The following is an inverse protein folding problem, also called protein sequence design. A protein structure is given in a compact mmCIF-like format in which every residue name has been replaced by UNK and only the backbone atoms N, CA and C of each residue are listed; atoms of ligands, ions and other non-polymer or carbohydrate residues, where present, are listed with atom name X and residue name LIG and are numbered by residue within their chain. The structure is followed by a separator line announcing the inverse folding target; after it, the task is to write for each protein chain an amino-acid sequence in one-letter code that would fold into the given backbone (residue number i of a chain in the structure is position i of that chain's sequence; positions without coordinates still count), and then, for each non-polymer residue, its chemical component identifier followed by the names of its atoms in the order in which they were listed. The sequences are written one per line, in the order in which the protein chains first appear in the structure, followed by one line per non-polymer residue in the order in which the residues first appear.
data_IF_660977514897
#
_entry.id   IF_660977514897
#
_cell.length_a   1.000
_cell.length_b   1.000
_cell.length_c   1.000
_cell.angle_alpha   90.00
_cell.angle_beta   90.00
_cell.angle_gamma   90.00
#
_symmetry.space_group_name_H-M   'P 1'
#
loop_
_entity.id
_entity.type
_entity.pdbx_description
1 polymer ?
#
# COMPACT_ATOMS: atom_id res chain seq x y z
N UNK A 1 13.01 -2.66 5.53
CA UNK A 1 13.41 -3.78 6.36
C UNK A 1 12.48 -5.10 5.78
N UNK A 2 12.54 -6.08 5.82
CA UNK A 2 11.59 -7.44 5.70
C UNK A 2 12.18 -8.10 6.06
N UNK A 3 11.33 -9.21 6.92
CA UNK A 3 11.54 -10.95 7.29
C UNK A 3 10.66 -11.92 6.60
N UNK A 4 9.74 -11.21 5.56
CA UNK A 4 9.85 -11.91 5.02
C UNK A 4 10.62 -12.12 3.51
N UNK A 5 11.31 -12.82 3.16
CA UNK A 5 12.15 -12.88 1.17
C UNK A 5 10.64 -12.88 0.32
N UNK A 6 9.82 -14.16 0.51
CA UNK A 6 8.37 -14.08 -0.38
C UNK A 6 8.33 -12.27 -0.99
N UNK A 7 8.34 -11.86 -0.45
CA UNK A 7 7.87 -9.93 -0.54
C UNK A 7 8.96 -9.23 -1.29
N UNK A 8 10.28 -9.84 -1.41
CA UNK A 8 11.27 -9.19 -2.20
C UNK A 8 11.36 -9.53 -3.22
N UNK A 9 11.33 -8.85 -4.37
CA UNK A 9 11.47 -9.06 -6.01
C UNK A 9 13.30 -8.77 -5.90
N UNK A 10 13.30 -9.03 -7.15
CA UNK A 10 14.97 -8.33 -7.85
C UNK A 10 16.06 -8.92 -6.84
N UNK A 11 15.56 -9.60 -5.80
CA UNK A 11 17.14 -10.04 -5.08
C UNK A 11 18.20 -10.50 -4.68
N UNK A 12 19.27 -9.59 -4.25
CA UNK A 12 20.41 -9.87 -4.10
C UNK A 12 20.88 -10.43 -3.34
N UNK A 13 21.42 -11.47 -2.91
CA UNK A 13 22.13 -12.05 -1.71
C UNK A 13 23.17 -12.05 -1.45
N UNK A 14 23.55 -10.83 -0.64
CA UNK A 14 24.54 -10.25 -0.34
C UNK A 14 24.65 -10.31 1.24
N UNK A 15 25.95 -10.26 2.33
CA UNK A 15 25.98 -9.82 3.27
C UNK A 15 26.55 -8.78 3.44
N UNK A 16 25.06 -7.94 4.17
CA UNK A 16 25.74 -6.62 3.99
C UNK A 16 25.64 -5.67 5.51
N UNK A 17 25.44 -6.48 6.72
CA UNK A 17 26.10 -6.35 8.07
C UNK A 17 25.20 -7.05 9.17
N UNK A 18 24.96 -6.70 9.87
CA UNK A 18 23.84 -6.91 10.94
C UNK A 18 22.96 -5.85 11.79
N UNK A 19 21.81 -5.78 12.15
CA UNK A 19 21.43 -5.17 12.71
C UNK A 19 21.05 -5.38 14.10
N UNK A 20 20.50 -4.75 14.98
CA UNK A 20 20.56 -4.62 16.98
C UNK A 20 19.50 -4.18 17.03
N UNK A 21 18.23 -4.97 17.06
CA UNK A 21 17.29 -4.61 17.85
C UNK A 21 17.03 -4.01 19.86
N UNK A 22 16.19 -3.40 20.15
CA UNK A 22 16.13 -2.54 21.11
C UNK A 22 16.16 -3.52 22.66
N UNK A 23 15.83 -5.24 21.99
CA UNK A 23 15.97 -5.99 23.48
C UNK A 23 17.40 -6.82 23.05
N UNK A 24 18.78 -6.72 22.53
CA UNK A 24 19.64 -6.55 22.78
C UNK A 24 20.56 -7.92 21.48
N UNK A 25 19.20 -8.35 20.84
CA UNK A 25 19.33 -9.51 19.64
C UNK A 25 19.60 -8.76 18.82
N UNK A 26 20.36 -9.35 17.80
CA UNK A 26 20.79 -9.28 15.97
C UNK A 26 20.72 -10.10 15.63
N UNK A 27 20.59 -9.40 14.00
CA UNK A 27 20.28 -9.81 13.20
C UNK A 27 21.11 -9.72 11.68
N UNK A 28 21.18 -10.60 11.23
CA UNK A 28 22.04 -10.19 9.49
C UNK A 28 21.33 -9.96 8.66
N UNK A 29 21.53 -8.87 8.02
CA UNK A 29 21.18 -8.60 6.52
C UNK A 29 21.81 -9.11 5.87
N UNK A 30 20.84 -9.77 5.05
CA UNK A 30 21.09 -11.44 3.78
C UNK A 30 21.24 -10.64 2.72
N UNK A 31 20.71 -9.76 2.40
CA UNK A 31 20.45 -9.02 1.04
C UNK A 31 19.73 -7.76 1.04
N UNK A 32 19.43 -7.58 0.06
CA UNK A 32 18.05 -6.76 -0.69
C UNK A 32 17.77 -6.65 -1.50
N UNK A 33 16.15 -6.13 -1.86
CA UNK A 33 15.59 -5.80 -3.31
C UNK A 33 14.44 -5.03 -3.48
N UNK A 34 13.51 -5.47 -3.98
CA UNK A 34 12.21 -4.44 -4.40
C UNK A 34 11.05 -4.52 -3.64
N UNK A 35 10.95 -4.18 -2.99
CA UNK A 35 9.51 -4.75 -2.30
C UNK A 35 8.17 -4.17 -3.09
N UNK A 36 7.26 -4.74 -3.86
CA UNK A 36 5.92 -4.10 -3.88
C UNK A 36 4.99 -4.10 -3.37
N UNK A 37 4.63 -2.96 -3.02
CA UNK A 37 3.41 -2.77 -2.22
C UNK A 37 2.08 -2.41 -3.16
N UNK A 38 1.28 -2.88 -4.11
CA UNK A 38 0.48 -3.02 -4.87
C UNK A 38 1.33 -2.14 -6.37
N UNK A 39 0.34 -1.03 -6.71
CA UNK A 39 1.49 -0.61 -7.60
C UNK A 39 2.81 -0.11 -7.17
N UNK A 40 3.04 0.55 -5.69
CA UNK A 40 4.09 1.18 -5.18
C UNK A 40 5.21 -0.10 -5.40
N UNK A 41 6.53 0.87 -5.48
CA UNK A 41 7.94 -0.24 -5.27
C UNK A 41 8.45 0.65 -5.01
N UNK A 42 9.17 -0.18 -3.60
CA UNK A 42 9.65 0.03 -2.74
C UNK A 42 11.44 -0.27 -2.76
N UNK A 43 12.56 0.29 -3.86
CA UNK A 43 13.81 -0.14 -3.58
C UNK A 43 14.44 -0.19 -2.31
N UNK A 44 15.50 -1.45 -2.84
CA UNK A 44 16.88 -2.01 -1.95
C UNK A 44 15.75 -2.08 -0.29
N UNK A 45 14.94 -2.06 -0.37
CA UNK A 45 14.96 -3.08 0.98
C UNK A 45 15.24 -4.02 1.58
N UNK A 46 16.34 -3.97 2.83
CA UNK A 46 16.87 -5.03 3.09
C UNK A 46 15.59 -6.05 3.65
N UNK A 47 16.40 -7.61 3.12
CA UNK A 47 16.25 -8.54 4.39
C UNK A 47 17.34 -9.30 4.99
N UNK A 48 16.16 -9.54 6.31
CA UNK A 48 16.81 -10.55 7.36
C UNK A 48 15.79 -11.34 7.98
N UNK A 49 16.51 -12.58 8.01
CA UNK A 49 15.68 -13.57 8.40
C UNK A 49 14.78 -13.48 9.94
N UNK A 50 14.99 -12.86 10.67
CA UNK A 50 14.65 -13.29 12.61
C UNK A 50 13.40 -11.78 12.50
N UNK A 51 13.23 -10.92 11.28
CA UNK A 51 12.44 -9.66 11.74
C UNK A 51 11.03 -10.28 11.61
N UNK A 52 10.82 -10.02 12.89
CA UNK A 52 8.85 -10.09 12.84
C UNK A 52 7.90 -9.32 12.46
N UNK A 53 8.45 -8.22 12.29
CA UNK A 53 7.23 -7.51 11.48
C UNK A 53 8.06 -6.51 10.31
N UNK A 54 7.85 -6.08 9.04
CA UNK A 54 8.26 -5.33 8.23
C UNK A 54 8.24 -3.97 8.85
N UNK A 55 10.00 -2.88 8.55
CA UNK A 55 9.87 -1.69 9.03
C UNK A 55 10.33 -0.81 7.58
N UNK A 56 9.45 0.58 7.04
CA UNK A 56 9.70 0.65 6.34
C UNK A 56 10.16 2.32 7.01
N UNK A 57 11.30 2.62 5.75
CA UNK A 57 11.61 4.15 6.51
C UNK A 57 10.78 5.16 5.60
N UNK A 58 9.94 6.59 6.53
CA UNK A 58 9.36 7.66 5.97
C UNK A 58 10.45 7.68 4.70
N UNK A 59 11.39 7.98 4.99
CA UNK A 59 12.41 8.28 3.50
C UNK A 59 12.59 7.69 2.41
N UNK A 60 12.13 6.71 2.86
CA UNK A 60 11.84 5.42 1.51
C UNK A 60 10.91 5.66 0.60
N UNK A 61 10.03 6.30 1.49
CA UNK A 61 8.24 7.05 0.35
C UNK A 61 8.70 8.07 0.31
N UNK A 62 9.57 9.41 0.42
CA UNK A 62 9.22 10.66 -0.10
C UNK A 62 10.29 10.26 -0.95
N UNK A 63 11.04 9.91 -1.17
CA UNK A 63 12.21 8.89 -2.16
C UNK A 63 11.90 8.60 -3.37
N UNK A 64 10.72 7.92 -3.16
CA UNK A 64 9.86 7.63 -4.51
C UNK A 64 8.54 7.77 -4.74
N UNK A 65 8.62 9.48 -4.10
CA UNK A 65 7.74 10.58 -4.81
C UNK A 65 6.33 10.65 -4.15
N UNK A 66 5.90 9.88 -3.35
CA UNK A 66 4.82 10.00 -1.40
C UNK A 66 4.56 10.14 -0.89
N UNK A 67 3.97 10.69 -0.88
CA UNK A 67 3.41 11.82 1.08
C UNK A 67 3.25 11.33 1.67
N UNK A 68 3.49 10.79 2.80
CA UNK A 68 3.48 10.25 4.19
C UNK A 68 2.68 11.51 5.13
N UNK A 69 1.50 11.30 5.39
CA UNK A 69 1.08 11.80 6.63
C UNK A 69 0.32 11.43 7.38
N UNK A 70 0.32 11.97 8.56
CA UNK A 70 0.39 11.18 10.04
C UNK A 70 -0.65 11.98 10.98
N UNK A 71 -1.66 11.87 11.41
CA UNK A 71 -2.99 12.37 11.57
C UNK A 71 -2.98 11.47 13.30
N UNK A 72 -3.70 12.06 14.41
CA UNK A 72 -4.02 11.64 16.01
C UNK A 72 -4.18 10.19 15.70
N UNK A 73 -5.04 9.52 14.97
CA UNK A 73 -4.92 7.89 14.97
C UNK A 73 -4.78 7.08 13.89
N UNK A 74 -4.73 8.09 12.71
CA UNK A 74 -4.58 7.14 11.13
C UNK A 74 -2.99 7.80 10.74
N UNK A 75 -2.53 7.23 9.85
CA UNK A 75 -1.58 7.62 8.74
C UNK A 75 -1.69 7.57 7.28
N UNK A 76 -1.60 7.64 5.89
CA UNK A 76 -1.92 7.78 5.02
C UNK A 76 -0.47 7.63 4.16
N UNK A 77 -0.14 6.75 3.18
CA UNK A 77 0.76 7.01 2.04
C UNK A 77 0.27 7.58 0.56
N UNK A 78 0.23 8.45 0.35
CA UNK A 78 -0.34 9.21 -0.99
C UNK A 78 0.68 9.05 -2.49
N UNK A 79 -0.08 8.98 -3.66
CA UNK A 79 0.96 8.96 -4.43
C UNK A 79 0.85 10.95 -4.67
N UNK A 80 0.94 11.33 -5.89
CA UNK A 80 1.08 12.57 -5.83
C UNK A 80 -0.56 13.09 -7.03
N UNK A 81 -1.42 11.94 -6.89
CA UNK A 81 -2.91 12.15 -7.68
C UNK A 81 -4.04 12.52 -6.07
N UNK A 82 -2.96 12.61 -4.83
CA UNK A 82 -3.64 12.52 -3.26
C UNK A 82 -4.60 11.04 -3.46
N UNK A 83 -3.83 10.01 -4.03
CA UNK A 83 -4.91 8.88 -3.56
C UNK A 83 -3.95 8.17 -2.35
N UNK A 84 -4.31 7.81 -1.44
CA UNK A 84 -4.15 6.72 -0.74
C UNK A 84 -3.85 5.41 -0.78
N UNK A 85 -2.76 4.69 -1.14
CA UNK A 85 -2.34 3.75 -1.67
C UNK A 85 -1.91 2.77 -0.41
N UNK A 86 -1.78 3.44 0.80
CA UNK A 86 -1.75 2.64 2.36
C UNK A 86 -2.26 3.37 3.26
N UNK A 87 -3.28 2.56 3.65
CA UNK A 87 -3.61 3.54 5.48
C UNK A 87 -2.91 2.56 6.59
N UNK A 88 -2.67 3.18 7.62
CA UNK A 88 -2.24 2.61 8.69
C UNK A 88 -3.02 3.27 9.80
N UNK A 89 -3.28 2.38 11.05
CA UNK A 89 -3.81 2.62 12.01
C UNK A 89 -2.89 3.09 13.24
N UNK A 90 -3.18 3.76 14.17
CA UNK A 90 -2.30 4.23 15.72
C UNK A 90 -3.00 3.09 16.61
N UNK A 91 -1.75 2.47 17.47
CA UNK A 91 -2.04 1.85 17.93
C UNK A 91 -1.05 1.88 19.14
N UNK A 92 -0.72 1.72 20.58
CA UNK A 92 0.29 1.84 21.30
C UNK A 92 1.08 2.79 21.25
N UNK A 93 0.80 3.82 20.90
CA UNK A 93 1.91 5.13 20.28
C UNK A 93 2.87 4.63 18.69
N UNK A 94 2.08 3.34 18.36
CA UNK A 94 2.98 3.38 16.76
C UNK A 94 1.82 3.42 15.61
N UNK A 95 2.34 3.70 14.44
CA UNK A 95 1.11 3.41 13.43
C UNK A 95 1.68 2.49 12.82
N UNK A 96 0.92 1.15 12.44
CA UNK A 96 0.38 -0.28 11.83
C UNK A 96 -0.19 0.23 10.37
N UNK A 97 0.81 -0.14 9.35
CA UNK A 97 0.12 -0.25 8.07
C UNK A 97 -0.56 -1.44 8.08
N UNK A 98 -1.99 -1.30 7.57
CA UNK A 98 -2.91 -2.93 6.95
C UNK A 98 -2.04 -2.92 5.41
N UNK A 99 -1.40 -4.31 4.98
CA UNK A 99 -1.66 -4.31 3.20
C UNK A 99 -2.76 -5.20 2.95
N UNK A 100 -3.75 -5.12 3.82
CA UNK A 100 -4.88 -6.27 4.17
C UNK A 100 -6.18 -4.96 2.89
N UNK A 101 -5.92 -3.84 3.30
CA UNK A 101 -7.00 -3.13 3.09
C UNK A 101 -6.73 -2.26 1.93
N UNK A 102 -5.17 -2.44 1.13
CA UNK A 102 -5.12 -2.08 -0.33
C UNK A 102 -6.22 -2.88 -1.10
N UNK A 103 -5.99 -4.67 -0.81
CA UNK A 103 -6.92 -5.75 -1.67
C UNK A 103 -8.36 -5.25 -1.19
N UNK A 104 -8.90 -4.31 -0.48
CA UNK A 104 -9.99 -4.17 -0.36
C UNK A 104 -10.58 -2.83 -1.36
N UNK A 105 -9.63 -1.61 -1.08
CA UNK A 105 -9.75 -0.42 -1.77
C UNK A 105 -8.95 -0.43 -3.51
N UNK A 106 -9.28 -1.88 -4.03
CA UNK A 106 -10.09 -1.40 -5.33
C UNK A 106 -11.22 -0.41 -5.46
N UNK A 107 -11.40 0.75 -5.54
CA UNK A 107 -12.83 0.93 -6.02
C UNK A 107 -13.32 0.37 -7.23
N UNK A 108 -13.47 -0.88 -7.58
CA UNK A 108 -14.38 -1.76 -8.67
C UNK A 108 -15.30 -0.57 -8.97
N UNK A 109 -15.06 0.98 -9.43
CA UNK A 109 -16.36 1.73 -9.32
C UNK A 109 -16.42 1.28 -11.51
N UNK A 110 -17.42 0.53 -11.40
CA UNK A 110 -18.02 0.31 -12.59
C UNK A 110 -19.26 1.29 -12.79
N UNK A 111 -18.46 2.31 -13.36
CA UNK A 111 -18.73 3.59 -13.80
C UNK A 111 -19.41 2.71 -15.26
N UNK A 112 -20.08 2.27 -15.58
CA UNK A 112 -20.88 1.44 -16.93
C UNK A 112 -21.86 2.64 -17.48
N UNK A 113 -20.80 3.72 -18.54
CA UNK A 113 -21.57 4.62 -18.87
C UNK A 113 -22.37 3.87 -20.09
N UNK A 114 -23.48 3.48 -19.91
CA UNK A 114 -24.45 3.46 -20.93
C UNK A 114 -24.55 4.26 -22.20
N UNK A 115 -24.35 3.49 -23.69
CA UNK A 115 -25.29 4.02 -24.61
C UNK A 115 -26.46 5.11 -24.30
N UNK A 116 -26.73 6.44 -24.85
CA UNK A 116 -28.07 6.97 -24.52
C UNK A 116 -29.01 6.02 -24.95
N UNK A 117 -29.60 5.11 -26.03
CA UNK A 117 -30.39 3.98 -26.21
C UNK A 117 -30.92 2.87 -25.36
N UNK A 118 -29.11 2.49 -24.44
CA UNK A 118 -29.57 1.41 -23.56
C UNK A 118 -29.85 2.41 -21.94
N UNK A 119 -29.44 3.42 -21.97
CA UNK A 119 -29.73 4.29 -21.04
C UNK A 119 -31.73 4.64 -20.49
N UNK A 120 -31.89 5.06 -22.44
CA UNK A 120 -33.34 4.95 -21.99
C UNK A 120 -34.37 3.79 -22.04
N UNK A 121 -34.03 2.84 -22.58
CA UNK A 121 -34.55 1.29 -22.77
C UNK A 121 -34.04 0.72 -20.81
N UNK A 122 -33.00 0.79 -20.19
CA UNK A 122 -33.44 0.79 -18.57
C UNK A 122 -34.38 1.82 -17.58
N UNK A 123 -34.62 3.10 -17.94
CA UNK A 123 -35.16 3.80 -17.59
C UNK A 123 -36.92 3.70 -18.17
N UNK A 124 -37.37 3.24 -18.86
CA UNK A 124 -38.53 2.58 -19.50
C UNK A 124 -38.60 1.26 -18.33
N UNK A 125 -37.83 0.58 -17.58
CA UNK A 125 -37.90 -0.66 -17.07
C UNK A 125 -37.84 -0.38 -15.42
N UNK A 126 -37.19 0.71 -15.20
CA UNK A 126 -36.82 1.13 -13.72
C UNK A 126 -37.51 2.59 -13.17
N UNK A 127 -38.27 3.05 -14.29
CA UNK A 127 -39.27 4.20 -14.38
C UNK A 127 -39.38 5.33 -13.41
N UNK A 128 -38.95 5.30 -12.15
CA UNK A 128 -38.52 5.86 -11.07
C UNK A 128 -37.48 6.44 -11.00
N UNK A 129 -35.77 6.26 -11.70
CA UNK A 129 -34.70 6.14 -11.16
C UNK A 129 -34.11 7.71 -12.64
N UNK A 130 -33.30 9.04 -11.73
CA UNK A 130 -33.79 9.78 -12.54
C UNK A 130 -32.32 9.50 -13.97
N UNK A 131 -32.95 9.82 -14.88
CA UNK A 131 -31.61 9.65 -15.83
C UNK A 131 -30.66 10.07 -15.94
N UNK A 132 -30.52 11.08 -15.20
CA UNK A 132 -28.80 11.72 -14.43
C UNK A 132 -28.29 10.70 -13.91
N UNK A 133 -28.48 9.77 -13.27
CA UNK A 133 -27.97 8.72 -12.68
C UNK A 133 -27.93 7.48 -13.28
N UNK A 134 -28.02 7.56 -14.82
CA UNK A 134 -28.26 6.45 -15.64
C UNK A 134 -27.04 6.60 -16.73
N UNK A 135 -26.82 8.04 -16.82
CA UNK A 135 -25.41 8.60 -17.90
C UNK A 135 -24.25 9.12 -17.43
#
# INVERSE_FOLDING_TARGET
MTGDRSQVNNFVQKFLGTVKFGNDHAAKIMGYGDYKIGNVTISRVYFTERLGHNLFSVGQFCDSDLEVAFRQHTCFIRNLDVVDLLTGSQGNNLYTLSLQDMMASLPICLLSKASKTKSWLWHHHLSHFNIGAIN
#
